data_IF_649455156131
#
_entry.id   IF_649455156131
#
_cell.length_a   1.000
_cell.length_b   1.000
_cell.length_c   1.000
_cell.angle_alpha   90.00
_cell.angle_beta   90.00
_cell.angle_gamma   90.00
#
_symmetry.space_group_name_H-M   'P 1'
#
loop_
_entity.id
_entity.type
_entity.pdbx_description
1 polymer ?
#
# COMPACT_ATOMS: atom_id res chain seq x y z
N UNK A 1 -17.04 -5.58 -18.88
CA UNK A 1 -16.12 -6.69 -18.44
C UNK A 1 -15.03 -5.56 -17.40
N UNK A 2 -14.50 -6.53 -16.48
CA UNK A 2 -13.70 -5.65 -15.38
C UNK A 2 -13.97 -4.77 -14.55
N UNK A 3 -14.68 -5.70 -13.27
CA UNK A 3 -14.98 -5.30 -11.72
C UNK A 3 -14.37 -6.37 -10.87
N UNK A 4 -13.55 -6.63 -11.14
CA UNK A 4 -12.94 -8.16 -10.54
C UNK A 4 -10.90 -7.68 -10.26
N UNK A 5 -10.50 -6.79 -10.46
CA UNK A 5 -9.17 -6.99 -10.14
C UNK A 5 -8.74 -6.37 -8.81
N UNK A 6 -8.83 -5.69 -8.67
CA UNK A 6 -8.35 -4.37 -7.00
C UNK A 6 -9.13 -5.57 -5.96
N UNK A 7 -10.10 -6.47 -5.84
CA UNK A 7 -10.64 -7.00 -4.76
C UNK A 7 -9.80 -8.56 -5.00
N UNK A 8 -9.64 -8.99 -5.83
CA UNK A 8 -8.66 -10.33 -6.12
C UNK A 8 -7.39 -10.27 -6.08
N UNK A 9 -6.56 -8.90 -6.19
CA UNK A 9 -5.00 -9.24 -5.61
C UNK A 9 -4.49 -8.70 -4.13
N UNK A 10 -5.63 -7.96 -3.28
CA UNK A 10 -5.67 -8.02 -1.90
C UNK A 10 -6.05 -9.30 -1.05
N UNK A 11 -6.82 -10.34 -1.76
CA UNK A 11 -7.21 -12.43 -1.30
C UNK A 11 -5.61 -13.15 -1.64
N UNK A 12 -4.99 -12.54 -2.82
CA UNK A 12 -3.97 -13.04 -2.80
C UNK A 12 -2.64 -13.39 -1.76
N UNK A 13 -2.61 -11.74 -1.83
CA UNK A 13 -1.65 -11.21 -0.55
C UNK A 13 -1.80 -11.75 0.57
N UNK A 14 -3.52 -11.89 1.56
CA UNK A 14 -3.48 -12.51 2.81
C UNK A 14 -3.13 -14.00 2.80
N UNK A 15 -3.27 -14.67 1.49
CA UNK A 15 -3.35 -16.09 0.94
C UNK A 15 -1.85 -16.88 1.26
N UNK A 16 -1.16 -15.86 0.48
CA UNK A 16 0.31 -15.99 0.28
C UNK A 16 1.53 -15.31 1.43
N UNK A 17 0.79 -14.82 2.64
CA UNK A 17 1.59 -14.36 3.48
C UNK A 17 1.14 -14.85 4.91
N UNK A 18 -0.10 -15.79 5.00
CA UNK A 18 -1.51 -15.66 6.46
C UNK A 18 0.08 -16.48 7.17
N UNK A 19 0.56 -17.11 6.98
CA UNK A 19 1.58 -17.47 8.17
C UNK A 19 2.49 -16.58 8.53
N UNK A 20 3.23 -15.90 8.05
CA UNK A 20 3.73 -14.74 8.69
C UNK A 20 3.50 -14.13 8.97
N UNK A 21 2.56 -13.36 8.52
CA UNK A 21 1.63 -12.49 9.39
C UNK A 21 0.83 -13.34 10.79
N UNK A 22 0.46 -14.52 11.13
CA UNK A 22 -0.01 -14.95 12.36
C UNK A 22 1.39 -15.38 13.04
N UNK A 23 2.40 -15.11 12.70
CA UNK A 23 3.53 -15.82 13.41
C UNK A 23 3.99 -14.42 13.59
N UNK A 24 3.96 -13.16 12.80
CA UNK A 24 5.21 -11.98 13.37
C UNK A 24 4.61 -10.70 13.53
N UNK A 25 3.40 -10.77 12.55
CA UNK A 25 2.22 -9.83 12.67
C UNK A 25 1.11 -9.69 13.47
N UNK A 26 1.24 -10.09 14.75
CA UNK A 26 -0.35 -10.37 15.67
C UNK A 26 -0.52 -9.09 16.05
N UNK A 27 -1.68 -8.54 15.90
CA UNK A 27 -2.44 -7.18 16.17
C UNK A 27 -2.23 -6.19 15.44
N UNK A 28 -1.98 -6.17 14.27
CA UNK A 28 -2.02 -5.39 12.71
C UNK A 28 -3.52 -6.07 11.80
N UNK A 29 -4.04 -4.78 12.15
CA UNK A 29 -5.45 -4.77 12.03
C UNK A 29 -5.82 -4.03 10.62
N UNK A 30 -4.82 -3.61 10.19
CA UNK A 30 -4.91 -3.23 8.65
C UNK A 30 -3.90 -3.47 7.63
N UNK A 31 -4.57 -3.77 6.58
CA UNK A 31 -3.74 -4.14 5.00
C UNK A 31 -2.50 -3.78 5.08
N UNK A 32 -2.50 -1.69 5.45
CA UNK A 32 -1.22 -1.43 5.49
C UNK A 32 -0.14 -1.55 6.93
N UNK A 33 -1.00 -1.69 7.80
CA UNK A 33 -0.29 -1.94 8.86
C UNK A 33 0.34 -3.62 8.93
N UNK A 34 -0.04 -4.73 8.25
CA UNK A 34 0.50 -5.92 7.62
C UNK A 34 1.64 -5.72 6.75
N UNK A 35 1.44 -4.65 5.75
CA UNK A 35 2.43 -4.47 4.79
C UNK A 35 3.56 -3.98 5.09
N UNK A 36 3.79 -3.13 5.86
CA UNK A 36 4.24 -2.04 7.00
C UNK A 36 5.43 -3.23 7.63
N UNK A 37 4.93 -4.49 8.70
CA UNK A 37 5.14 -5.37 9.24
C UNK A 37 6.02 -6.23 8.66
N UNK A 38 5.61 -7.11 7.80
CA UNK A 38 6.79 -7.65 6.55
C UNK A 38 7.12 -6.83 6.22
N UNK A 39 7.45 -5.73 5.93
CA UNK A 39 8.56 -5.04 4.90
C UNK A 39 9.34 -4.73 6.20
N UNK A 40 9.49 -4.16 7.34
CA UNK A 40 10.22 -4.17 8.26
C UNK A 40 10.95 -5.69 8.29
N UNK A 41 10.00 -6.82 8.84
CA UNK A 41 10.42 -8.33 8.81
C UNK A 41 11.27 -8.77 7.63
N UNK A 42 11.23 -8.13 6.39
CA UNK A 42 12.10 -8.47 5.31
C UNK A 42 13.64 -7.38 5.23
N UNK A 43 13.35 -6.48 5.88
CA UNK A 43 14.71 -5.50 6.09
C UNK A 43 15.56 -6.23 6.77
N UNK A 44 15.06 -6.88 7.94
CA UNK A 44 15.62 -7.63 9.52
C UNK A 44 15.90 -8.77 8.91
N UNK A 45 15.32 -9.61 8.05
CA UNK A 45 15.98 -10.75 7.64
C UNK A 45 17.26 -10.53 6.67
N UNK A 46 17.06 -9.44 5.78
CA UNK A 46 18.34 -9.03 4.84
C UNK A 46 19.38 -8.70 5.54
N UNK A 47 19.28 -7.55 6.88
CA UNK A 47 20.46 -7.30 8.04
C UNK A 47 20.89 -8.54 8.75
N UNK A 48 20.22 -9.18 9.21
CA UNK A 48 20.43 -10.29 9.99
C UNK A 48 21.17 -11.46 9.75
N UNK A 49 21.05 -11.96 7.80
CA UNK A 49 20.67 -13.23 7.04
C UNK A 49 19.79 -13.82 7.96
N UNK A 50 18.69 -13.90 8.44
CA UNK A 50 17.82 -14.53 8.62
C UNK A 50 16.63 -14.61 7.61
N UNK A 51 15.67 -15.92 7.36
CA UNK A 51 15.16 -16.24 6.65
C UNK A 51 13.52 -16.61 7.07
N UNK A 52 12.97 -15.19 7.96
CA UNK A 52 11.68 -15.82 8.59
C UNK A 52 10.36 -15.62 7.43
N UNK A 53 10.46 -14.84 6.42
CA UNK A 53 9.83 -14.80 5.26
C UNK A 53 9.78 -15.53 4.44
N UNK A 54 8.92 -16.14 4.05
CA UNK A 54 9.20 -17.23 2.81
C UNK A 54 8.95 -16.30 1.90
N UNK A 55 9.87 -16.94 0.18
CA UNK A 55 9.94 -16.50 -1.04
C UNK A 55 8.94 -15.93 -1.17
N UNK A 56 7.79 -17.32 -1.48
CA UNK A 56 6.49 -16.48 -1.80
C UNK A 56 6.05 -15.47 -0.87
N UNK A 57 6.00 -15.16 0.15
CA UNK A 57 5.12 -13.66 1.00
C UNK A 57 6.51 -12.63 0.62
N UNK A 58 7.89 -13.07 -0.18
CA UNK A 58 8.85 -11.77 -0.21
C UNK A 58 8.39 -11.06 -1.62
N UNK A 59 7.97 -12.14 -2.69
CA UNK A 59 7.53 -11.71 -3.62
C UNK A 59 6.30 -11.04 -4.21
N UNK A 60 5.19 -11.35 -3.09
CA UNK A 60 4.12 -10.80 -3.11
C UNK A 60 4.35 -9.49 -2.19
N UNK A 61 4.36 -9.46 -1.21
CA UNK A 61 4.94 -8.53 -0.30
C UNK A 61 5.85 -7.21 -1.00
N UNK A 62 6.70 -7.79 -2.43
CA UNK A 62 7.38 -6.92 -3.19
C UNK A 62 6.41 -6.35 -4.14
N UNK A 63 5.58 -7.12 -4.83
CA UNK A 63 4.50 -6.23 -5.58
C UNK A 63 3.33 -5.30 -4.71
N UNK A 64 3.05 -5.70 -3.49
CA UNK A 64 2.06 -5.03 -2.47
C UNK A 64 2.98 -3.60 -2.45
N UNK A 65 4.20 -3.95 -2.14
CA UNK A 65 5.06 -2.38 -1.26
C UNK A 65 4.99 -1.62 -2.65
N UNK A 66 5.12 -2.44 -4.21
CA UNK A 66 5.44 -1.33 -5.43
C UNK A 66 3.90 -1.08 -6.19
N UNK A 67 3.37 -1.27 -5.53
CA UNK A 67 1.39 -0.92 -5.58
C UNK A 67 1.36 0.34 -4.39
N UNK A 68 1.90 0.30 -3.35
CA UNK A 68 1.90 0.98 -1.79
C UNK A 68 2.76 2.18 -2.23
N UNK A 69 3.30 2.04 -2.97
CA UNK A 69 4.29 3.03 -3.54
C UNK A 69 3.47 4.22 -4.73
N UNK A 70 2.47 3.46 -5.20
CA UNK A 70 1.54 4.43 -5.50
C UNK A 70 0.08 4.93 -4.88
N UNK A 71 0.83 5.00 -3.23
CA UNK A 71 0.02 5.53 -1.78
C UNK A 71 0.41 6.94 -2.19
N UNK A 72 -0.18 8.12 -1.88
CA UNK A 72 0.15 9.81 -1.68
C UNK A 72 1.09 9.33 0.06
N UNK A 73 0.90 8.95 0.58
CA UNK A 73 1.32 8.36 2.25
C UNK A 73 2.55 8.12 2.20
N UNK A 74 2.89 7.22 1.18
CA UNK A 74 4.41 7.09 1.06
C UNK A 74 5.50 8.49 0.12
N UNK A 75 4.52 9.66 -0.27
CA UNK A 75 5.21 10.51 -0.27
C UNK A 75 4.70 11.88 0.49
N UNK A 76 5.42 12.19 1.54
CA UNK A 76 4.71 12.68 2.55
C UNK A 76 4.91 14.40 1.93
N UNK A 77 5.76 14.55 1.20
CA UNK A 77 5.78 16.21 0.12
C UNK A 77 4.45 16.45 -0.20
N UNK A 78 4.41 15.23 -1.68
CA UNK A 78 3.07 15.26 -1.96
C UNK A 78 1.98 15.21 -1.57
N UNK A 79 1.44 14.30 -0.56
CA UNK A 79 0.81 14.39 0.36
C UNK A 79 0.42 15.56 0.95
N UNK A 80 1.41 16.25 1.50
CA UNK A 80 0.99 17.95 2.00
C UNK A 80 0.79 18.68 1.11
N UNK A 81 1.09 18.97 -0.02
CA UNK A 81 1.27 19.70 -1.49
C UNK A 81 -0.55 19.63 -1.53
N UNK A 82 -0.82 17.82 -2.03
CA UNK A 82 -2.26 17.67 -2.67
C UNK A 82 -2.59 17.87 -1.47
N UNK A 83 -2.78 18.00 -0.20
CA UNK A 83 -3.82 17.90 0.89
C UNK A 83 -5.20 18.49 0.50
N UNK A 84 -5.39 19.70 -0.20
CA UNK A 84 -6.66 20.32 -0.68
C UNK A 84 -7.06 19.85 -1.04
N UNK A 85 -6.49 19.35 -2.45
CA UNK A 85 -7.17 18.80 -3.77
C UNK A 85 -7.76 17.26 -3.03
N UNK A 86 -7.31 16.67 -2.10
CA UNK A 86 -7.59 15.37 -1.93
C UNK A 86 -8.96 15.41 -1.35
N UNK A 87 -9.06 16.30 -0.16
CA UNK A 87 -10.07 17.07 0.63
C UNK A 87 -11.40 17.73 -0.01
N UNK A 88 -11.02 17.40 -1.45
CA UNK A 88 -12.69 18.53 -2.21
C UNK A 88 -12.61 17.46 -3.34
N UNK A 89 -11.42 16.47 -3.81
CA UNK A 89 -12.05 15.45 -5.06
C UNK A 89 -12.22 14.34 -4.40
N UNK A 90 -11.78 14.07 -3.93
CA UNK A 90 -10.59 12.78 -3.22
C UNK A 90 -11.41 12.32 -1.82
N UNK A 91 -11.88 12.86 -1.19
CA UNK A 91 -12.77 12.77 0.54
C UNK A 91 -13.53 11.43 0.65
N UNK A 92 -13.81 10.96 -0.23
CA UNK A 92 -14.59 9.73 -0.49
C UNK A 92 -13.91 8.54 -0.51
N UNK A 93 -12.70 8.36 -0.76
CA UNK A 93 -11.62 7.29 -1.28
C UNK A 93 -10.69 7.01 0.19
N UNK A 94 -10.64 5.74 0.26
CA UNK A 94 -9.69 5.52 1.30
C UNK A 94 -8.44 5.61 1.66
N UNK A 95 -7.66 6.25 2.13
CA UNK A 95 -5.76 6.81 2.30
C UNK A 95 -5.80 5.39 2.37
N UNK A 96 -4.47 4.57 1.61
CA UNK A 96 -3.37 3.89 1.70
C UNK A 96 -3.67 2.19 0.78
N UNK A 97 -4.13 2.84 -0.10
CA UNK A 97 -4.91 1.83 -1.40
C UNK A 97 -4.18 2.34 -2.51
N UNK A 98 -3.42 3.39 -2.97
CA UNK A 98 -3.35 4.00 -4.40
C UNK A 98 -4.58 4.51 -4.75
N UNK A 99 -5.84 4.34 -4.32
CA UNK A 99 -6.84 4.99 -4.83
C UNK A 99 -7.13 6.79 -4.56
N UNK A 100 -6.23 7.50 -3.93
CA UNK A 100 -6.35 9.17 -3.90
C UNK A 100 -5.50 9.20 -5.08
N UNK A 101 -4.30 8.55 -5.10
CA UNK A 101 -3.57 9.11 -6.26
C UNK A 101 -4.22 8.84 -8.05
N UNK A 102 -5.32 8.05 -7.38
CA UNK A 102 -5.93 7.17 -8.97
C UNK A 102 -6.70 8.59 -9.23
N UNK A 103 -7.69 9.45 -7.91
CA UNK A 103 -8.51 10.29 -8.08
C UNK A 103 -8.06 10.99 -8.27
N UNK A 104 -6.73 11.63 -7.68
CA UNK A 104 -5.91 12.70 -8.48
C UNK A 104 -5.52 12.75 -9.90
N UNK A 105 -5.49 12.00 -10.55
CA UNK A 105 -5.18 11.98 -11.50
C UNK A 105 -6.46 12.18 -12.75
N UNK A 106 -7.62 11.17 -11.96
CA UNK A 106 -8.46 11.42 -12.66
C UNK A 106 -9.40 13.00 -12.84
N UNK A 107 -8.65 13.65 -11.69
CA UNK A 107 -9.33 15.05 -11.11
C UNK A 107 -7.69 16.37 -11.78
N UNK A 108 -6.49 15.79 -12.57
CA UNK A 108 -5.71 16.48 -12.89
C UNK A 108 -6.18 17.78 -13.43
N UNK A 109 -6.93 17.92 -14.41
CA UNK A 109 -7.38 19.15 -14.73
C UNK A 109 -7.92 20.40 -13.69
N UNK A 110 -8.41 19.84 -12.47
CA UNK A 110 -9.17 20.22 -11.73
C UNK A 110 -8.31 20.48 -10.20
N UNK A 111 -7.23 19.42 -10.12
CA UNK A 111 -6.34 20.12 -8.70
C UNK A 111 -5.59 21.02 -9.16
N UNK A 112 -5.13 21.91 -7.75
CA UNK A 112 -4.09 22.61 -7.93
C UNK A 112 -2.73 22.31 -8.96
N UNK A 113 -1.89 23.46 -9.61
CA UNK A 113 -0.54 23.35 -10.33
C UNK A 113 -0.03 22.82 -9.10
N UNK A 114 0.01 22.99 -7.98
CA UNK A 114 1.07 22.97 -7.19
C UNK A 114 1.04 21.13 -6.79
N UNK A 115 -0.20 20.61 -6.66
CA UNK A 115 -0.51 19.22 -6.75
C UNK A 115 0.23 18.01 -8.20
N UNK A 116 0.30 18.73 -8.88
CA UNK A 116 1.08 18.10 -10.25
C UNK A 116 1.87 18.42 -10.42
#
# INVERSE_FOLDING_TARGET
TSMKDEAFLSQQFRKKCIQEINEHCVGRKTKAGVVQCLADLMLRDVLKKENQITEVCRDELKFELLQRSESIDFDPSLAKTCRQDIQRFCSARTPGNAEILDCLKDNQNKVSTACY
#
